data_IF_204313971771
#
_entry.id   IF_204313971771
#
_cell.length_a   1.000
_cell.length_b   1.000
_cell.length_c   1.000
_cell.angle_alpha   90.00
_cell.angle_beta   90.00
_cell.angle_gamma   90.00
#
_symmetry.space_group_name_H-M   'P 1'
#
loop_
_entity.id
_entity.type
_entity.pdbx_description
1 polymer ?
#
# COMPACT_ATOMS: atom_id res chain seq x y z
N UNK A 1 -3.90 23.96 6.13
CA UNK A 1 -4.20 22.92 7.27
C UNK A 1 -4.77 21.94 7.24
N UNK A 2 -4.44 21.13 6.46
CA UNK A 2 -5.55 19.98 6.77
C UNK A 2 -5.03 19.36 8.07
N UNK A 3 -6.29 18.48 8.72
CA UNK A 3 -6.18 17.42 9.96
C UNK A 3 -5.97 16.06 9.47
N UNK A 4 -4.88 15.75 10.01
CA UNK A 4 -3.99 14.73 9.85
C UNK A 4 -4.94 13.69 10.63
N UNK A 5 -5.57 12.63 10.34
CA UNK A 5 -5.95 11.35 10.94
C UNK A 5 -5.28 11.03 12.25
N UNK A 6 -5.58 11.81 13.17
CA UNK A 6 -4.63 12.19 14.33
C UNK A 6 -4.70 10.09 14.88
N UNK A 7 -3.79 9.42 14.50
CA UNK A 7 -2.99 8.40 15.26
C UNK A 7 -2.52 8.72 16.72
N UNK A 8 -2.04 9.12 17.36
CA UNK A 8 -1.45 9.68 18.68
C UNK A 8 -1.99 8.99 19.72
N UNK A 9 -0.99 8.21 20.21
CA UNK A 9 -0.22 7.93 21.94
C UNK A 9 0.66 6.32 21.62
N UNK A 10 1.97 7.05 21.76
CA UNK A 10 3.08 5.51 21.59
C UNK A 10 3.01 4.90 22.69
N UNK A 11 3.75 3.82 22.70
CA UNK A 11 4.56 3.35 23.74
C UNK A 11 5.73 2.58 23.37
N UNK A 12 6.92 3.67 23.29
CA UNK A 12 8.39 3.06 23.06
C UNK A 12 8.53 1.55 23.55
N UNK A 13 8.87 0.56 22.66
CA UNK A 13 9.55 -0.79 23.08
C UNK A 13 10.72 -0.26 22.37
N UNK A 14 12.05 -0.37 22.92
CA UNK A 14 13.78 0.10 22.19
C UNK A 14 13.91 -1.30 22.28
N UNK A 15 14.93 -1.99 21.48
CA UNK A 15 15.61 -2.87 21.09
C UNK A 15 16.60 -2.81 20.25
N UNK A 16 17.87 -2.82 20.07
CA UNK A 16 18.83 -2.64 18.93
C UNK A 16 19.10 -4.22 18.35
N UNK A 17 18.17 -5.02 18.28
CA UNK A 17 18.45 -6.33 18.02
C UNK A 17 16.91 -6.61 16.96
N UNK A 18 17.07 -5.75 15.63
CA UNK A 18 16.02 -6.63 14.85
C UNK A 18 17.01 -7.49 13.88
N UNK A 19 16.75 -8.76 14.68
CA UNK A 19 16.91 -9.56 14.20
C UNK A 19 16.60 -10.14 12.52
N UNK A 20 17.57 -10.33 11.77
CA UNK A 20 17.46 -10.81 10.56
C UNK A 20 16.88 -11.52 10.14
N UNK A 21 15.38 -11.02 10.28
CA UNK A 21 13.89 -11.56 9.95
C UNK A 21 14.40 -12.77 8.44
N UNK A 22 14.34 -13.44 8.69
CA UNK A 22 14.74 -15.05 7.25
C UNK A 22 13.48 -14.65 6.69
N UNK A 23 12.90 -13.96 5.28
CA UNK A 23 11.30 -14.02 4.99
C UNK A 23 11.33 -15.77 4.47
N UNK A 24 12.27 -16.26 4.13
CA UNK A 24 12.73 -17.70 3.52
C UNK A 24 11.89 -18.53 4.76
N UNK A 25 12.51 -18.59 5.68
CA UNK A 25 11.89 -18.75 7.09
C UNK A 25 10.54 -18.59 7.26
N UNK A 26 9.68 -17.16 7.51
CA UNK A 26 8.41 -17.09 7.38
C UNK A 26 7.83 -17.72 6.23
N UNK A 27 8.40 -17.94 4.98
CA UNK A 27 7.38 -18.31 4.00
C UNK A 27 7.21 -19.73 4.07
N UNK A 28 8.26 -20.51 4.57
CA UNK A 28 8.05 -22.07 5.17
C UNK A 28 7.51 -22.06 5.90
N UNK A 29 7.37 -21.47 7.06
CA UNK A 29 6.51 -21.11 8.24
C UNK A 29 4.70 -21.26 7.88
N UNK A 30 4.77 -19.92 7.50
CA UNK A 30 3.64 -19.45 7.07
C UNK A 30 2.87 -20.12 5.54
N UNK A 31 3.34 -20.50 4.76
CA UNK A 31 2.98 -21.14 3.37
C UNK A 31 2.69 -19.75 2.68
N UNK A 32 3.37 -19.76 1.21
CA UNK A 32 3.27 -18.72 0.27
C UNK A 32 1.48 -18.85 -0.29
N UNK A 33 0.89 -20.05 0.19
CA UNK A 33 -0.78 -19.35 -0.48
C UNK A 33 -1.03 -19.23 0.88
N UNK A 34 -0.75 -18.72 1.61
CA UNK A 34 -1.44 -17.99 2.68
C UNK A 34 -0.61 -16.01 2.66
N UNK A 35 0.15 -16.13 1.98
CA UNK A 35 0.74 -14.83 1.42
C UNK A 35 -0.26 -13.80 0.90
N UNK A 36 -0.70 -12.84 1.76
CA UNK A 36 -1.48 -11.89 1.13
C UNK A 36 -0.74 -10.74 0.10
N UNK A 37 0.41 -9.91 0.87
CA UNK A 37 0.70 -8.63 0.29
C UNK A 37 2.13 -9.06 1.00
N UNK A 38 3.17 -8.32 -0.82
CA UNK A 38 4.21 -8.90 -0.68
C UNK A 38 5.12 -7.46 -1.77
N UNK A 39 6.10 -6.92 -1.30
CA UNK A 39 6.62 -6.05 -1.43
C UNK A 39 8.52 -6.30 -1.56
N UNK A 40 8.43 -5.95 -2.61
CA UNK A 40 10.53 -6.95 -2.67
C UNK A 40 11.31 -5.22 -3.40
N UNK A 41 12.25 -4.20 -2.95
CA UNK A 41 13.06 -3.61 -3.21
C UNK A 41 14.49 -3.66 -3.35
N UNK A 42 15.20 -2.59 -3.76
CA UNK A 42 16.62 -2.68 -3.89
C UNK A 42 16.97 -3.31 -2.83
N UNK A 43 18.83 -3.69 -3.18
CA UNK A 43 18.76 -4.22 -1.42
C UNK A 43 18.59 -5.00 -0.57
N UNK A 44 17.90 -6.11 -1.30
CA UNK A 44 17.26 -7.29 -0.59
C UNK A 44 16.54 -6.49 0.46
N UNK A 45 15.97 -5.85 -0.01
CA UNK A 45 14.68 -4.90 1.20
C UNK A 45 13.43 -5.28 0.36
N UNK A 46 12.60 -6.17 1.74
CA UNK A 46 11.47 -6.76 1.34
C UNK A 46 10.29 -6.39 2.84
N UNK A 47 9.26 -6.57 2.36
CA UNK A 47 8.11 -6.46 3.61
C UNK A 47 6.94 -7.80 2.64
N UNK A 48 6.56 -8.20 4.27
CA UNK A 48 5.70 -9.48 3.50
C UNK A 48 4.71 -9.53 4.90
N UNK A 49 3.42 -9.60 4.31
CA UNK A 49 2.25 -10.02 5.46
C UNK A 49 1.14 -11.54 4.90
N UNK A 50 0.84 -11.92 5.66
CA UNK A 50 0.38 -13.32 5.31
C UNK A 50 -1.34 -12.93 5.99
N UNK A 51 -2.28 -13.71 5.45
CA UNK A 51 -4.06 -13.82 5.85
C UNK A 51 -4.09 -13.87 7.08
N UNK A 52 -3.47 -14.09 8.09
CA UNK A 52 -3.65 -14.12 9.36
C UNK A 52 -2.80 -13.09 10.48
N UNK A 53 -2.69 -12.53 9.58
CA UNK A 53 -2.17 -10.81 10.22
C UNK A 53 -0.38 -10.71 10.49
N UNK A 54 0.30 -11.97 10.62
CA UNK A 54 1.64 -11.88 10.69
C UNK A 54 2.62 -11.03 9.39
N UNK A 55 3.37 -10.42 9.67
CA UNK A 55 3.90 -9.98 8.61
C UNK A 55 6.00 -10.11 9.10
N UNK A 56 6.46 -9.84 8.20
CA UNK A 56 7.74 -9.39 8.27
C UNK A 56 8.93 -8.44 7.39
N UNK A 57 9.44 -7.76 8.08
CA UNK A 57 10.28 -6.49 7.11
C UNK A 57 11.31 -6.69 7.29
N UNK A 58 12.22 -6.52 6.44
CA UNK A 58 13.82 -5.87 5.87
C UNK A 58 13.86 -4.83 5.15
N UNK A 59 14.21 -4.00 5.95
CA UNK A 59 14.16 -2.78 5.40
C UNK A 59 15.05 -0.79 6.28
N UNK A 60 15.20 -0.33 6.04
CA UNK A 60 15.81 0.56 7.02
C UNK A 60 15.02 0.92 8.05
N UNK A 61 15.68 1.68 9.05
CA UNK A 61 15.11 1.39 10.56
C UNK A 61 13.77 2.79 10.34
N UNK A 62 13.97 3.81 9.20
CA UNK A 62 13.02 4.99 9.39
C UNK A 62 11.80 3.72 7.99
N UNK A 63 11.84 3.30 7.39
CA UNK A 63 10.70 2.72 6.79
C UNK A 63 10.19 1.07 7.70
N UNK A 64 10.81 1.15 8.60
CA UNK A 64 10.64 0.10 9.70
C UNK A 64 9.81 0.54 10.62
N UNK A 65 9.77 1.73 11.11
CA UNK A 65 9.36 2.64 12.18
C UNK A 65 7.97 3.03 11.22
N UNK A 66 7.87 3.13 10.04
CA UNK A 66 6.33 3.21 9.50
C UNK A 66 5.67 2.24 9.19
N UNK A 67 6.50 0.62 9.30
CA UNK A 67 5.78 -0.07 8.99
C UNK A 67 5.03 -0.73 10.15
N UNK A 68 6.07 -0.70 11.20
CA UNK A 68 5.79 -1.22 13.03
C UNK A 68 4.18 0.14 13.13
N UNK A 69 4.36 1.14 13.13
CA UNK A 69 3.28 2.14 13.06
C UNK A 69 1.97 2.16 12.63
N UNK A 70 1.93 1.73 11.23
CA UNK A 70 0.89 1.17 10.45
C UNK A 70 0.19 -0.13 10.38
N UNK A 71 1.16 -1.01 11.06
CA UNK A 71 0.80 -2.35 10.83
C UNK A 71 0.55 -3.08 12.36
N UNK A 72 0.68 -2.63 13.16
CA UNK A 72 1.04 -2.93 14.72
C UNK A 72 -0.25 -2.56 15.51
N UNK A 73 -0.39 -0.88 15.17
CA UNK A 73 -1.90 -0.16 15.68
C UNK A 73 -3.16 -1.07 15.37
N UNK A 74 -3.78 -1.24 16.34
CA UNK A 74 -5.03 -2.76 16.55
C UNK A 74 -5.88 -2.01 15.07
N UNK A 75 -6.34 -0.86 14.77
CA UNK A 75 -7.01 -0.39 13.82
C UNK A 75 -6.42 0.33 12.50
N UNK A 76 -5.33 -0.21 12.11
CA UNK A 76 -4.16 0.65 11.22
C UNK A 76 -3.68 -0.39 10.17
N UNK A 77 -3.81 -0.33 8.85
CA UNK A 77 -3.72 -1.39 7.70
C UNK A 77 -3.03 -0.84 6.57
N UNK A 78 -1.55 -1.50 6.41
CA UNK A 78 -0.95 -1.03 5.24
C UNK A 78 -2.03 -2.05 3.90
N UNK A 79 -2.32 -1.02 2.69
CA UNK A 79 -3.19 -1.08 1.66
C UNK A 79 -2.36 -1.31 1.14
N UNK A 80 -1.41 -0.54 0.49
CA UNK A 80 -0.59 -0.56 -0.39
C UNK A 80 0.74 -0.06 -0.03
N UNK A 81 2.06 -0.61 -0.71
CA UNK A 81 3.38 0.17 -0.18
C UNK A 81 4.54 -0.16 -1.19
N UNK A 82 5.44 0.46 -1.60
CA UNK A 82 6.40 0.52 -2.89
C UNK A 82 7.58 0.58 -1.93
N UNK A 83 8.74 0.41 -2.59
CA UNK A 83 10.00 0.26 -2.22
C UNK A 83 10.65 0.76 -3.81
N UNK A 84 11.17 2.09 -4.31
CA UNK A 84 11.72 2.36 -5.24
C UNK A 84 13.54 2.73 -5.20
N UNK A 85 13.55 3.41 -6.35
CA UNK A 85 15.34 4.08 -6.48
C UNK A 85 15.68 4.36 -5.00
N UNK A 86 17.16 4.23 -4.99
CA UNK A 86 17.60 5.17 -3.65
C UNK A 86 16.62 5.35 -2.61
N UNK A 87 16.53 4.01 -1.95
CA UNK A 87 15.74 4.16 -1.13
C UNK A 87 14.44 4.86 -0.64
N UNK A 88 13.87 5.24 -2.00
CA UNK A 88 12.56 5.91 -1.79
C UNK A 88 11.77 4.64 -1.28
N UNK A 89 10.13 5.59 -1.11
CA UNK A 89 9.37 4.81 -0.40
C UNK A 89 7.72 5.21 -1.15
N UNK A 90 6.65 4.65 -0.24
CA UNK A 90 5.74 4.90 -0.20
C UNK A 90 4.60 3.93 0.44
N UNK A 91 3.97 4.51 1.41
CA UNK A 91 2.82 3.70 2.25
C UNK A 91 1.67 4.11 2.52
N UNK A 92 0.85 3.16 1.74
CA UNK A 92 -0.69 3.88 1.60
C UNK A 92 -1.01 3.19 2.89
N UNK A 93 -1.99 3.15 4.19
CA UNK A 93 -2.41 2.97 5.24
C UNK A 93 -4.29 3.81 5.68
N UNK A 94 -5.20 1.98 5.75
CA UNK A 94 -6.31 2.75 6.20
C UNK A 94 -6.38 2.31 7.47
N UNK A 95 -7.34 2.83 7.79
CA UNK A 95 -8.26 2.12 9.32
C UNK A 95 -9.37 1.45 9.22
N UNK A 96 -9.64 0.22 10.16
CA UNK A 96 -10.49 -0.87 10.08
C UNK A 96 -12.09 -0.02 10.20
N UNK A 97 -12.02 1.63 10.59
CA UNK A 97 -13.06 1.88 10.94
C UNK A 97 -13.88 3.07 9.75
N UNK A 98 -12.26 3.71 8.85
CA UNK A 98 -12.58 4.19 7.61
C UNK A 98 -11.21 3.37 6.37
N UNK A 99 -11.93 2.29 5.42
CA UNK A 99 -10.93 1.60 4.93
C UNK A 99 -11.20 2.73 3.57
N UNK A 100 -12.28 3.55 3.25
CA UNK A 100 -13.08 4.19 1.92
C UNK A 100 -11.49 5.37 1.95
N UNK A 101 -10.93 5.99 3.08
CA UNK A 101 -9.81 7.09 2.82
C UNK A 101 -8.28 6.31 3.79
N UNK A 102 -7.60 6.41 2.38
CA UNK A 102 -6.76 5.96 2.65
C UNK A 102 -5.82 7.15 3.31
N UNK A 103 -4.23 6.97 4.16
CA UNK A 103 -3.51 7.98 4.25
C UNK A 103 -2.84 7.06 3.41
N UNK A 104 -1.63 7.99 3.68
CA UNK A 104 -0.25 8.15 2.91
C UNK A 104 0.86 8.48 3.23
N UNK A 105 1.83 7.64 3.53
CA UNK A 105 3.48 8.17 4.22
C UNK A 105 4.36 8.07 3.61
N UNK A 106 4.91 8.59 2.87
CA UNK A 106 6.27 8.64 1.90
C UNK A 106 7.61 9.18 2.14
N UNK A 107 8.63 9.06 1.26
CA UNK A 107 9.47 9.32 1.13
C UNK A 107 10.54 9.26 -0.20
N UNK A 108 10.38 10.10 -0.93
CA UNK A 108 10.67 9.85 -2.33
C UNK A 108 12.57 10.40 -2.56
N UNK A 109 12.69 10.66 -1.54
CA UNK A 109 14.52 10.88 -1.29
C UNK A 109 14.71 11.46 -3.17
N UNK A 110 13.77 12.87 -3.35
CA UNK A 110 14.20 13.68 -4.47
C UNK A 110 14.17 13.33 -5.65
N UNK A 111 13.69 11.92 -5.82
CA UNK A 111 13.23 10.71 -7.41
C UNK A 111 11.65 10.84 -7.54
N UNK A 112 11.04 11.03 -8.27
CA UNK A 112 9.94 10.59 -8.96
C UNK A 112 8.97 11.48 -9.08
N UNK A 113 9.29 12.79 -9.34
CA UNK A 113 9.15 14.15 -9.41
C UNK A 113 7.69 14.23 -9.51
N UNK A 114 7.09 13.81 -10.79
CA UNK A 114 5.31 13.93 -10.85
C UNK A 114 4.71 12.95 -9.76
N UNK A 115 5.61 11.95 -9.13
CA UNK A 115 4.56 11.13 -8.12
C UNK A 115 4.36 12.28 -6.77
N UNK A 116 5.52 12.69 -6.57
CA UNK A 116 5.78 14.01 -5.39
C UNK A 116 4.75 14.87 -5.60
N UNK A 117 4.84 15.57 -6.56
CA UNK A 117 3.96 16.85 -6.98
C UNK A 117 2.27 16.01 -6.77
N UNK A 118 2.03 15.19 -7.24
CA UNK A 118 0.68 13.85 -6.89
C UNK A 118 0.78 13.97 -4.86
N UNK A 119 0.76 13.43 -4.69
CA UNK A 119 1.31 13.23 -3.43
C UNK A 119 0.88 14.36 -2.40
N UNK A 120 1.62 15.08 -2.88
CA UNK A 120 2.06 16.69 -2.39
C UNK A 120 0.61 17.49 -2.69
N UNK A 121 -0.28 16.72 -3.57
CA UNK A 121 -1.83 18.10 -3.84
C UNK A 121 -2.52 18.05 -2.60
N UNK A 122 -3.36 19.13 -2.60
CA UNK A 122 -4.13 19.41 -1.47
C UNK A 122 -5.37 18.48 -1.67
N UNK A 123 -5.41 17.33 -2.08
CA UNK A 123 -6.46 16.60 -2.23
C UNK A 123 -6.21 15.38 -2.05
N UNK A 124 -7.00 14.97 -0.59
CA UNK A 124 -6.81 13.23 -0.20
C UNK A 124 -6.96 12.55 -1.41
N UNK A 125 -5.27 11.65 -1.27
CA UNK A 125 -5.44 10.73 -2.30
C UNK A 125 -5.20 9.59 -1.54
N UNK A 126 -6.21 8.37 -1.82
CA UNK A 126 -6.54 6.95 -1.56
C UNK A 126 -5.47 5.99 -2.23
N UNK A 127 -4.34 5.45 -2.21
CA UNK A 127 -3.92 5.02 -2.69
C UNK A 127 -4.36 3.29 -2.79
N UNK A 128 -4.58 2.41 -3.70
CA UNK A 128 -5.08 1.10 -3.68
C UNK A 128 -3.84 -0.09 -4.17
N UNK A 129 -3.06 0.86 -4.96
CA UNK A 129 -1.78 -0.23 -5.52
C UNK A 129 -0.86 0.82 -6.03
N UNK A 130 0.69 0.71 -5.63
CA UNK A 130 1.63 1.37 -6.03
C UNK A 130 2.90 0.63 -6.44
N UNK A 131 3.71 0.42 -7.12
CA UNK A 131 4.69 0.36 -7.54
C UNK A 131 5.77 1.51 -8.13
N UNK A 132 6.97 1.16 -7.33
CA UNK A 132 8.18 2.16 -8.00
C UNK A 132 9.49 1.36 -9.12
N UNK A 133 9.50 1.72 -10.07
CA UNK A 133 10.79 1.27 -10.25
C UNK A 133 12.20 1.16 -9.66
N UNK A 134 13.01 0.29 -9.02
CA UNK A 134 13.91 0.55 -8.39
C UNK A 134 15.38 0.90 -9.23
N UNK A 135 14.99 0.76 -10.39
CA UNK A 135 16.05 0.96 -11.38
C UNK A 135 15.76 2.09 -12.01
N UNK A 136 14.99 3.00 -11.77
CA UNK A 136 14.63 4.25 -12.22
C UNK A 136 14.19 5.41 -11.32
N UNK A 137 14.39 6.34 -11.74
CA UNK A 137 14.46 7.80 -11.09
C UNK A 137 13.56 8.06 -10.79
N UNK A 138 12.25 8.04 -12.24
CA UNK A 138 10.88 8.48 -12.28
C UNK A 138 10.06 7.33 -13.20
N UNK A 139 9.85 6.56 -13.09
CA UNK A 139 9.03 5.54 -13.82
C UNK A 139 8.44 5.06 -12.06
N UNK A 140 6.96 5.04 -12.28
CA UNK A 140 6.07 3.76 -10.97
C UNK A 140 4.85 3.55 -12.16
N UNK A 141 3.82 3.20 -11.11
CA UNK A 141 2.61 2.96 -11.62
C UNK A 141 2.07 2.69 -10.41
N UNK A 142 0.76 3.79 -10.42
CA UNK A 142 0.07 3.96 -9.34
C UNK A 142 -1.64 4.41 -9.64
N UNK A 143 -2.45 3.42 -8.69
CA UNK A 143 -3.59 3.01 -8.93
C UNK A 143 -4.36 3.67 -7.58
N UNK A 144 -5.34 4.58 -8.05
CA UNK A 144 -5.76 5.59 -6.59
C UNK A 144 -7.09 6.44 -7.06
N UNK A 145 -7.84 6.88 -6.18
CA UNK A 145 -9.22 7.71 -6.30
C UNK A 145 -9.06 8.82 -5.28
N UNK A 146 -10.18 10.03 -5.53
CA UNK A 146 -10.27 10.64 -4.97
C UNK A 146 -11.84 10.36 -3.95
N UNK A 147 -11.45 10.77 -2.52
CA UNK A 147 -12.89 10.44 -2.14
C UNK A 147 -14.11 10.86 -2.23
N UNK A 148 -14.10 11.98 -2.92
CA UNK A 148 -15.22 12.54 -3.70
C UNK A 148 -16.14 11.96 -4.96
N UNK A 149 -15.37 11.38 -5.57
CA UNK A 149 -15.90 11.20 -6.65
C UNK A 149 -16.33 9.35 -7.29
N UNK A 150 -16.10 8.51 -6.21
CA UNK A 150 -16.64 6.96 -6.43
C UNK A 150 -15.80 6.31 -7.21
N UNK A 151 -14.73 7.63 -8.62
CA UNK A 151 -13.75 7.20 -9.37
C UNK A 151 -13.13 6.81 -8.66
N UNK A 152 -12.44 5.42 -9.14
CA UNK A 152 -10.99 4.79 -9.25
C UNK A 152 -9.80 5.03 -10.76
N UNK A 153 -8.71 5.84 -10.45
CA UNK A 153 -8.11 6.14 -11.77
C UNK A 153 -6.66 5.99 -11.62
N UNK A 154 -6.62 5.33 -12.70
CA UNK A 154 -5.10 4.59 -12.90
C UNK A 154 -4.26 5.54 -13.47
N UNK A 155 -2.96 5.57 -13.32
CA UNK A 155 -2.09 6.62 -14.22
C UNK A 155 -0.77 5.51 -13.67
N UNK A 156 -0.08 5.49 -15.02
CA UNK A 156 1.40 4.69 -15.95
C UNK A 156 2.12 5.36 -16.18
N UNK A 157 3.02 5.30 -16.16
CA UNK A 157 5.00 5.71 -17.45
C UNK A 157 4.58 4.79 -18.60
N UNK A 158 4.90 4.97 -19.92
CA UNK A 158 4.25 4.84 -20.50
C UNK A 158 5.36 3.18 -20.97
N UNK A 159 6.24 2.78 -20.59
CA UNK A 159 7.24 1.97 -20.82
C UNK A 159 6.94 0.77 -19.91
N UNK A 160 5.51 0.03 -19.13
CA UNK A 160 5.34 -0.69 -19.12
C UNK A 160 3.76 -1.44 -19.73
N UNK A 161 2.96 -0.97 -20.45
CA UNK A 161 2.08 -1.36 -20.65
C UNK A 161 1.72 -2.81 -20.79
N UNK A 162 2.35 -3.97 -21.09
CA UNK A 162 2.21 -5.21 -21.20
C UNK A 162 1.73 -6.09 -19.85
N UNK A 163 2.56 -5.68 -18.48
CA UNK A 163 2.77 -6.65 -17.36
C UNK A 163 1.64 -6.17 -16.10
N UNK A 164 0.94 -4.71 -16.59
CA UNK A 164 -0.01 -4.15 -15.54
C UNK A 164 -1.05 -4.27 -16.10
N UNK A 165 -1.31 -4.60 -17.08
CA UNK A 165 -3.19 -5.05 -17.36
C UNK A 165 -3.27 -6.05 -16.66
N UNK A 166 -2.78 -7.16 -16.38
CA UNK A 166 -3.23 -8.54 -16.20
C UNK A 166 -3.49 -8.10 -14.30
N UNK A 167 -2.19 -7.39 -13.61
CA UNK A 167 -2.32 -7.20 -12.50
C UNK A 167 -3.84 -6.31 -11.85
N UNK A 168 -3.97 -5.15 -13.03
CA UNK A 168 -4.95 -4.54 -13.08
C UNK A 168 -6.60 -4.90 -12.76
N UNK A 169 -6.53 -5.59 -14.21
CA UNK A 169 -7.82 -5.97 -14.48
C UNK A 169 -8.20 -6.98 -13.16
N UNK A 170 -7.61 -7.98 -12.86
CA UNK A 170 -7.19 -9.08 -11.71
C UNK A 170 -8.11 -8.02 -10.31
N UNK A 171 -7.36 -7.20 -9.93
CA UNK A 171 -7.55 -6.31 -8.67
C UNK A 171 -9.18 -5.53 -8.97
N UNK A 172 -9.43 -5.20 -10.40
CA UNK A 172 -10.61 -4.28 -10.79
C UNK A 172 -11.72 -5.62 -10.23
N UNK A 173 -11.54 -6.66 -10.76
CA UNK A 173 -12.57 -7.30 -11.08
C UNK A 173 -12.79 -8.16 -9.72
N UNK A 174 -12.16 -8.00 -8.49
CA UNK A 174 -12.07 -8.59 -7.06
C UNK A 174 -12.86 -7.19 -6.78
N UNK A 175 -12.77 -6.12 -6.76
CA UNK A 175 -13.03 -5.08 -6.12
C UNK A 175 -14.82 -4.63 -6.71
N UNK A 176 -15.00 -5.61 -7.38
CA UNK A 176 -16.53 -5.67 -7.98
C UNK A 176 -17.31 -6.67 -7.45
N UNK A 177 -16.75 -7.68 -7.04
CA UNK A 177 -17.63 -8.61 -6.39
C UNK A 177 -17.66 -8.31 -4.85
N UNK A 178 -16.51 -7.84 -4.69
CA UNK A 178 -16.90 -6.80 -2.66
C UNK A 178 -18.26 -6.17 -2.87
N UNK A 179 -19.27 -5.66 -4.05
CA UNK A 179 -20.23 -4.77 -3.82
C UNK A 179 -21.49 -5.80 -3.70
N UNK A 180 -22.00 -6.02 -2.53
CA UNK A 180 -23.00 -6.78 -2.23
C UNK A 180 -24.16 -6.45 -2.87
N UNK A 181 -24.67 -7.53 -4.25
CA UNK A 181 -25.96 -6.94 -4.78
C UNK A 181 -26.85 -6.19 -4.09
N UNK A 182 -27.06 -5.12 -4.07
CA UNK A 182 -27.82 -4.19 -3.90
C UNK A 182 -29.37 -4.89 -4.73
N UNK A 183 -30.15 -5.61 -4.41
CA UNK A 183 -31.38 -6.21 -4.97
C UNK A 183 -31.95 -4.95 -5.75
N UNK A 184 -31.97 -5.59 -7.06
CA UNK A 184 -33.52 -4.82 -8.29
C UNK A 184 -34.73 -4.49 -7.09
N UNK A 185 -34.99 -3.17 -6.98
CA UNK A 185 -36.57 -3.49 -6.37
C UNK A 185 -37.23 -3.91 -7.99
N UNK A 186 -38.30 -5.34 -7.68
CA UNK A 186 -38.86 -5.48 -8.29
C UNK A 186 -39.99 -4.32 -8.63
N UNK A 187 -39.66 -3.62 -9.74
CA UNK A 187 -41.43 -2.76 -10.14
C UNK A 187 -41.29 -3.11 -11.46
N UNK A 188 -41.88 -4.28 -11.77
CA UNK A 188 -42.99 -4.54 -12.85
C UNK A 188 -43.90 -5.47 -12.25
N UNK A 189 -45.32 -5.49 -11.52
CA UNK A 189 -46.50 -5.98 -11.81
C UNK A 189 -47.21 -5.54 -11.11
N UNK A 190 -48.49 -4.99 -11.64
CA UNK A 190 -49.66 -4.65 -11.67
C UNK A 190 -50.36 -3.58 -10.98
#
# INVERSE_FOLDING_TARGET
MNADPVCMRGSEVGGEDAQRVDIGAHLGLNGIGNLEFCVLGSGQRCFARWLNGIWSSWTSDEINTAVVKYNSYRDCRIVAMAFGYGDSYVISYGTASNMKQLGNWFDLKGYYPDLYQTLQSNKPLSIYAIALDPTSTTNYILVWGYHKDGLYRSWWDQEYVSIIVDVALSFISEIRIQEPHKGIPDLIRR
#
